data_IF_851250460368
#
_entry.id   IF_851250460368
#
_cell.length_a   1.000
_cell.length_b   1.000
_cell.length_c   1.000
_cell.angle_alpha   90.00
_cell.angle_beta   90.00
_cell.angle_gamma   90.00
#
_symmetry.space_group_name_H-M   'P 1'
#
loop_
_entity.id
_entity.type
_entity.pdbx_description
1 polymer ?
#
# COMPACT_ATOMS: atom_id res chain seq x y z
N UNK A 1 7.61 -23.88 5.79
CA UNK A 1 8.62 -23.17 6.46
C UNK A 1 8.31 -22.17 6.09
N UNK A 2 7.62 -20.86 6.72
CA UNK A 2 7.53 -19.27 6.28
C UNK A 2 8.72 -18.64 7.66
N UNK A 3 9.67 -18.14 6.69
CA UNK A 3 10.77 -16.91 7.68
C UNK A 3 9.79 -16.17 8.79
N UNK A 4 9.67 -16.27 9.45
CA UNK A 4 9.25 -15.10 10.54
C UNK A 4 9.74 -13.64 10.57
N UNK A 5 9.33 -12.64 11.01
CA UNK A 5 9.73 -10.92 11.59
C UNK A 5 11.03 -11.44 12.36
N UNK A 6 10.82 -12.13 13.05
CA UNK A 6 11.85 -12.40 14.34
C UNK A 6 13.09 -12.91 13.82
N UNK A 7 12.97 -14.41 12.46
CA UNK A 7 14.11 -14.09 11.86
C UNK A 7 14.85 -13.53 11.10
N UNK A 8 14.07 -12.45 10.00
CA UNK A 8 14.88 -11.55 9.76
C UNK A 8 15.47 -10.63 10.29
N UNK A 9 14.81 -10.65 11.41
CA UNK A 9 15.73 -9.25 12.39
C UNK A 9 16.95 -10.18 12.91
N UNK A 10 17.12 -11.19 13.09
CA UNK A 10 18.39 -11.93 14.00
C UNK A 10 19.07 -12.76 12.61
N UNK A 11 18.81 -12.20 11.50
CA UNK A 11 19.80 -12.87 9.92
C UNK A 11 21.38 -11.81 10.27
N UNK A 12 22.58 -12.24 10.45
CA UNK A 12 23.72 -11.74 10.35
C UNK A 12 24.51 -11.89 9.46
N UNK A 13 25.04 -11.12 8.51
CA UNK A 13 25.56 -11.33 7.49
C UNK A 13 27.11 -11.06 7.40
N UNK A 14 28.33 -11.77 6.58
CA UNK A 14 29.63 -11.53 7.25
C UNK A 14 30.25 -10.75 6.20
N UNK A 15 31.27 -9.60 6.40
CA UNK A 15 31.77 -8.65 5.61
C UNK A 15 32.43 -9.65 4.63
N UNK A 16 32.38 -9.11 3.21
CA UNK A 16 32.88 -9.31 2.48
C UNK A 16 34.78 -8.38 1.79
N UNK A 17 35.35 -9.34 2.04
CA UNK A 17 36.87 -8.58 2.11
C UNK A 17 37.26 -8.12 0.60
N UNK A 18 36.75 -7.74 -0.06
CA UNK A 18 36.59 -6.89 -1.31
C UNK A 18 35.84 -6.18 -2.23
N UNK A 19 34.89 -6.72 -2.11
CA UNK A 19 33.56 -6.07 -2.39
C UNK A 19 32.37 -6.60 -1.87
N UNK A 20 31.53 -5.78 -1.14
CA UNK A 20 30.73 -6.15 0.16
C UNK A 20 28.95 -5.20 -0.62
N UNK A 21 28.12 -5.43 -0.01
CA UNK A 21 27.18 -4.78 0.12
C UNK A 21 26.82 -3.73 1.53
N UNK A 22 26.51 -2.35 0.96
CA UNK A 22 26.54 -1.54 2.42
C UNK A 22 25.76 -2.35 3.76
N UNK A 23 26.47 -2.49 4.78
CA UNK A 23 26.08 -3.14 5.95
C UNK A 23 24.42 -1.95 6.69
N UNK A 24 24.59 -1.13 6.39
CA UNK A 24 23.94 0.45 6.82
C UNK A 24 22.50 0.24 5.70
N UNK A 25 22.79 0.05 4.59
CA UNK A 25 21.67 -0.43 3.52
C UNK A 25 21.21 -1.72 3.82
N UNK A 26 21.96 -2.57 3.82
CA UNK A 26 20.71 -4.07 4.37
C UNK A 26 20.11 -4.43 5.28
N UNK A 27 21.12 -3.45 6.84
CA UNK A 27 20.07 -3.19 7.86
C UNK A 27 18.69 -2.49 7.62
N UNK A 28 18.81 -1.31 7.10
CA UNK A 28 17.37 -1.03 6.52
C UNK A 28 16.55 -1.49 5.82
N UNK A 29 17.21 -2.37 4.76
CA UNK A 29 16.23 -3.14 3.68
C UNK A 29 15.92 -4.27 4.80
N UNK A 30 16.37 -5.24 5.52
CA UNK A 30 15.41 -6.17 6.51
C UNK A 30 14.50 -5.73 7.38
N UNK A 31 14.51 -4.27 7.90
CA UNK A 31 13.94 -3.59 8.80
C UNK A 31 12.60 -3.24 8.06
N UNK A 32 12.50 -2.92 6.87
CA UNK A 32 11.48 -2.70 5.61
C UNK A 32 11.16 -4.04 5.27
N UNK A 33 11.77 -5.16 5.39
CA UNK A 33 11.32 -6.56 4.78
C UNK A 33 10.66 -7.23 5.68
N UNK A 34 11.28 -7.36 7.29
CA UNK A 34 10.15 -7.99 8.43
C UNK A 34 8.96 -7.21 8.70
N UNK A 35 8.84 -5.81 8.55
CA UNK A 35 8.15 -5.30 8.47
C UNK A 35 6.64 -5.37 7.64
N UNK A 36 7.16 -5.96 6.50
CA UNK A 36 6.18 -5.94 5.41
C UNK A 36 5.87 -7.32 5.80
N UNK A 37 6.32 -8.35 5.89
CA UNK A 37 6.12 -9.83 6.01
C UNK A 37 5.32 -9.78 7.30
N UNK A 38 5.60 -8.69 8.73
CA UNK A 38 4.51 -8.86 9.61
C UNK A 38 3.42 -8.42 8.97
N UNK A 39 2.86 -7.36 8.69
CA UNK A 39 1.82 -6.88 7.80
C UNK A 39 1.39 -8.20 7.13
N UNK A 40 2.28 -8.66 6.19
CA UNK A 40 1.53 -9.84 5.32
C UNK A 40 0.96 -11.01 6.45
N UNK A 41 1.19 -11.39 7.45
CA UNK A 41 0.78 -12.53 8.12
C UNK A 41 -0.01 -11.72 9.10
N UNK A 42 -0.33 -10.68 9.11
CA UNK A 42 -1.97 -10.12 9.99
C UNK A 42 -2.75 -10.29 8.91
N UNK A 43 -2.30 -9.77 8.16
CA UNK A 43 -3.77 -10.11 6.90
C UNK A 43 -3.98 -11.41 6.17
N UNK A 44 -3.33 -12.26 6.31
CA UNK A 44 -3.40 -13.78 6.82
C UNK A 44 -4.60 -14.69 7.59
N UNK A 45 -3.85 -13.61 8.91
CA UNK A 45 -4.81 -14.05 9.90
C UNK A 45 -6.34 -13.49 9.75
N UNK A 46 -5.75 -12.02 9.60
CA UNK A 46 -7.28 -11.26 9.29
C UNK A 46 -8.26 -12.10 8.02
N UNK A 47 -7.77 -12.24 6.85
CA UNK A 47 -8.79 -13.49 5.66
C UNK A 47 -8.48 -14.84 6.26
N UNK A 48 -7.85 -15.67 7.21
CA UNK A 48 -8.14 -16.35 7.87
C UNK A 48 -9.43 -16.21 8.52
N UNK A 49 -9.59 -15.82 9.34
CA UNK A 49 -10.59 -15.23 10.38
C UNK A 49 -12.45 -14.65 9.81
N UNK A 50 -11.88 -14.15 8.28
CA UNK A 50 -12.91 -13.63 7.46
C UNK A 50 -14.10 -14.98 7.12
N UNK A 51 -12.52 -16.26 6.18
CA UNK A 51 -13.08 -16.91 5.97
C UNK A 51 -13.80 -18.11 6.91
N UNK A 52 -13.05 -18.08 7.92
CA UNK A 52 -13.76 -19.26 9.03
C UNK A 52 -15.42 -18.74 9.59
N UNK A 53 -15.36 -17.50 9.70
CA UNK A 53 -16.90 -16.61 10.41
C UNK A 53 -17.75 -17.08 8.54
N UNK A 54 -17.32 -16.76 7.51
CA UNK A 54 -18.24 -16.84 6.26
C UNK A 54 -18.46 -18.01 6.11
N UNK A 55 -17.56 -19.15 6.07
CA UNK A 55 -18.14 -20.53 6.18
C UNK A 55 -19.14 -20.71 7.06
N UNK A 56 -19.00 -20.59 8.49
CA UNK A 56 -19.85 -20.91 9.44
C UNK A 56 -21.04 -20.12 9.68
N UNK A 57 -21.52 -18.83 9.11
CA UNK A 57 -22.52 -18.13 8.07
C UNK A 57 -23.21 -18.99 7.23
N UNK A 58 -22.74 -20.03 5.93
CA UNK A 58 -23.07 -20.38 4.77
C UNK A 58 -23.23 -21.83 5.89
N UNK A 59 -22.85 -22.52 6.76
CA UNK A 59 -23.27 -23.77 7.22
C UNK A 59 -24.33 -23.24 8.15
N UNK A 60 -24.81 -22.41 9.18
CA UNK A 60 -25.90 -22.23 9.61
C UNK A 60 -26.86 -22.14 8.79
N UNK A 61 -26.54 -21.05 7.35
CA UNK A 61 -27.84 -20.77 6.49
C UNK A 61 -28.14 -22.27 5.93
N UNK A 62 -27.43 -23.11 5.38
CA UNK A 62 -27.55 -24.30 4.93
C UNK A 62 -28.35 -25.75 6.11
N UNK A 63 -28.11 -25.47 7.03
CA UNK A 63 -28.91 -26.17 8.26
C UNK A 63 -30.14 -25.23 8.30
N UNK A 64 -30.45 -23.91 8.28
CA UNK A 64 -31.88 -23.38 7.79
C UNK A 64 -32.81 -23.94 6.90
N UNK A 65 -32.62 -24.15 6.03
CA UNK A 65 -32.79 -24.50 4.46
C UNK A 65 -32.96 -26.43 4.95
N UNK A 66 -32.29 -26.70 5.15
CA UNK A 66 -32.47 -28.26 5.78
C UNK A 66 -34.01 -28.46 6.80
N UNK A 67 -34.20 -27.37 7.55
CA UNK A 67 -34.75 -27.41 8.86
C UNK A 67 -36.56 -27.34 8.08
N UNK A 68 -36.42 -26.15 7.04
CA UNK A 68 -37.23 -25.91 6.62
C UNK A 68 -37.58 -26.92 5.58
N UNK A 69 -36.90 -27.49 4.89
CA UNK A 69 -37.40 -28.32 3.96
C UNK A 69 -37.67 -29.70 5.03
N UNK A 70 -37.40 -30.34 5.94
CA UNK A 70 -38.20 -31.67 6.72
C UNK A 70 -39.16 -31.01 7.00
N UNK A 71 -39.31 -29.97 7.62
CA UNK A 71 -40.85 -28.99 8.02
C UNK A 71 -41.62 -29.56 7.31
N UNK A 72 -41.40 -29.00 5.87
CA UNK A 72 -42.38 -29.00 4.98
C UNK A 72 -42.57 -30.62 4.27
N UNK A 73 -41.95 -31.65 4.79
CA UNK A 73 -41.93 -32.86 4.33
C UNK A 73 -42.62 -33.48 5.55
N UNK A 74 -42.43 -32.98 6.61
CA UNK A 74 -43.95 -33.86 7.80
C UNK A 74 -45.05 -33.60 7.77
N UNK A 75 -45.87 -32.75 6.66
CA UNK A 75 -47.31 -32.55 6.66
C UNK A 75 -47.87 -33.62 5.38
N UNK A 76 -46.60 -34.50 4.86
CA UNK A 76 -47.21 -35.59 3.72
C UNK A 76 -46.82 -36.89 4.56
N UNK A 77 -47.90 -37.68 5.78
CA UNK A 77 -48.22 -38.67 5.58
C UNK A 77 -48.87 -39.33 4.33
N UNK A 78 -48.67 -40.54 3.65
CA UNK A 78 -49.32 -41.60 3.80
C UNK A 78 -48.41 -42.77 3.80
N UNK A 79 -49.36 -43.60 4.08
CA UNK A 79 -48.84 -45.16 4.18
C UNK A 79 -48.71 -45.36 2.95
N UNK A 80 -47.53 -46.75 2.91
CA UNK A 80 -47.43 -47.74 2.23
C UNK A 80 -48.41 -48.60 2.13
N UNK A 81 -49.39 -48.47 1.08
CA UNK A 81 -50.04 -49.28 0.67
C UNK A 81 -49.88 -49.64 -0.94
N UNK A 82 -49.20 -51.16 -0.99
CA UNK A 82 -48.97 -52.14 -1.58
C UNK A 82 -50.06 -51.95 -2.91
N UNK A 83 -49.34 -51.50 -4.05
CA UNK A 83 -50.36 -51.43 -5.35
C UNK A 83 -49.71 -52.48 -5.99
N UNK A 84 -50.15 -54.22 -6.13
CA UNK A 84 -50.31 -54.78 -7.13
C UNK A 84 -50.37 -54.10 -8.86
N UNK A 85 -49.96 -54.48 -9.50
CA UNK A 85 -49.93 -53.96 -11.11
C UNK A 85 -51.35 -53.52 -11.34
N UNK A 86 -51.57 -52.92 -11.93
CA UNK A 86 -52.93 -52.74 -12.16
C UNK A 86 -53.34 -51.17 -12.72
N UNK A 87 -53.16 -50.65 -14.23
CA UNK A 87 -53.36 -50.15 -14.53
C UNK A 87 -55.36 -50.08 -14.96
N UNK A 88 -56.08 -49.28 -14.87
CA UNK A 88 -56.29 -47.91 -16.42
C UNK A 88 -56.46 -46.57 -16.05
N UNK A 89 -55.59 -45.54 -16.12
CA UNK A 89 -56.46 -44.39 -16.58
C UNK A 89 -57.54 -43.86 -15.87
N UNK A 90 -57.10 -42.70 -15.08
CA UNK A 90 -58.13 -41.52 -14.91
C UNK A 90 -57.16 -40.47 -14.01
N UNK A 91 -55.95 -40.50 -13.94
CA UNK A 91 -55.32 -39.14 -12.80
C UNK A 91 -54.39 -38.56 -13.38
N UNK A 92 -54.77 -38.37 -15.03
CA UNK A 92 -53.79 -37.66 -15.84
C UNK A 92 -54.39 -36.16 -15.76
N UNK A 93 -55.83 -36.07 -15.75
CA UNK A 93 -56.32 -34.27 -15.50
C UNK A 93 -56.22 -33.56 -14.53
N UNK A 94 -55.71 -34.39 -13.53
CA UNK A 94 -55.45 -33.46 -11.97
C UNK A 94 -53.83 -33.34 -11.48
N UNK A 95 -52.64 -34.66 -12.59
CA UNK A 95 -51.47 -34.16 -13.01
C UNK A 95 -51.31 -33.29 -13.73
N UNK A 96 -52.23 -33.19 -14.96
CA UNK A 96 -51.87 -31.66 -15.82
C UNK A 96 -51.98 -30.87 -15.50
N UNK A 97 -53.33 -30.76 -14.31
CA UNK A 97 -53.37 -28.96 -13.62
C UNK A 97 -52.66 -28.72 -12.51
N UNK A 98 -51.86 -29.89 -12.03
CA UNK A 98 -50.55 -29.66 -10.85
C UNK A 98 -49.28 -29.15 -11.95
N UNK A 99 -49.16 -29.87 -12.81
CA UNK A 99 -47.98 -29.59 -13.64
C UNK A 99 -48.27 -28.20 -14.41
N UNK A 100 -49.47 -27.92 -14.78
CA UNK A 100 -49.67 -26.34 -15.32
C UNK A 100 -49.81 -25.32 -14.04
N UNK A 101 -50.11 -25.76 -13.03
CA UNK A 101 -49.95 -24.63 -11.66
C UNK A 101 -48.33 -24.54 -11.22
N UNK A 102 -47.53 -25.70 -11.56
CA UNK A 102 -46.19 -25.48 -11.23
C UNK A 102 -45.38 -24.99 -12.11
N UNK A 103 -45.38 -25.43 -13.24
CA UNK A 103 -45.10 -24.18 -14.29
C UNK A 103 -45.49 -22.71 -14.20
N UNK A 104 -46.48 -22.47 -14.19
CA UNK A 104 -46.94 -20.97 -13.85
C UNK A 104 -46.13 -20.49 -12.71
N UNK A 105 -46.04 -21.27 -11.09
CA UNK A 105 -45.28 -20.90 -10.00
C UNK A 105 -43.81 -20.60 -10.52
N UNK A 106 -43.33 -21.91 -11.22
CA UNK A 106 -41.80 -21.72 -11.71
C UNK A 106 -41.94 -20.61 -12.63
N UNK A 107 -42.30 -20.38 -13.51
CA UNK A 107 -42.36 -19.04 -14.47
C UNK A 107 -42.26 -17.59 -13.55
N UNK A 108 -43.12 -17.55 -12.57
CA UNK A 108 -43.35 -16.70 -11.55
C UNK A 108 -41.96 -16.19 -10.87
N UNK A 109 -41.72 -17.15 -10.49
CA UNK A 109 -40.41 -17.60 -9.52
C UNK A 109 -39.15 -17.29 -10.33
N UNK A 110 -38.85 -17.27 -11.47
CA UNK A 110 -38.11 -17.01 -12.31
C UNK A 110 -37.80 -15.73 -12.87
N UNK A 111 -39.39 -14.99 -13.02
CA UNK A 111 -39.14 -13.88 -13.27
C UNK A 111 -39.27 -12.65 -12.10
N UNK A 112 -39.10 -13.24 -11.05
CA UNK A 112 -38.89 -12.81 -9.95
C UNK A 112 -37.70 -12.58 -9.35
N UNK A 113 -36.78 -13.63 -9.69
CA UNK A 113 -35.09 -13.72 -9.47
C UNK A 113 -34.61 -12.47 -10.58
N UNK A 114 -35.27 -12.79 -11.81
CA UNK A 114 -34.54 -11.72 -12.70
C UNK A 114 -34.97 -10.25 -12.51
N UNK A 115 -35.77 -10.10 -11.82
CA UNK A 115 -36.33 -8.80 -11.03
C UNK A 115 -35.24 -8.53 -9.98
N UNK A 116 -34.98 -9.42 -9.15
CA UNK A 116 -34.61 -9.17 -7.77
C UNK A 116 -33.02 -9.11 -7.86
N UNK A 117 -32.61 -10.36 -9.15
CA UNK A 117 -31.19 -9.82 -9.46
C UNK A 117 -30.75 -8.78 -10.25
N UNK A 118 -31.73 -8.12 -10.69
CA UNK A 118 -32.24 -6.69 -11.60
C UNK A 118 -31.70 -5.74 -10.27
N UNK A 119 -32.35 -5.48 -9.63
CA UNK A 119 -32.64 -4.49 -8.71
C UNK A 119 -31.06 -4.55 -7.52
N UNK A 120 -30.74 -5.76 -7.46
CA UNK A 120 -29.29 -5.86 -6.91
C UNK A 120 -28.23 -5.33 -7.73
N UNK A 121 -28.03 -5.92 -8.79
CA UNK A 121 -26.92 -5.28 -10.00
C UNK A 121 -26.86 -3.86 -9.68
N UNK A 122 -28.66 -2.98 -10.01
CA UNK A 122 -28.79 -1.41 -10.01
C UNK A 122 -27.96 -1.08 -8.38
N UNK A 123 -28.60 -1.57 -7.39
CA UNK A 123 -28.04 -1.15 -6.48
C UNK A 123 -26.21 -1.39 -6.20
N UNK A 124 -25.96 -2.16 -6.53
CA UNK A 124 -24.25 -2.33 -6.52
C UNK A 124 -23.67 -1.43 -7.83
N UNK A 125 -24.46 -0.96 -8.86
CA UNK A 125 -23.69 0.03 -9.73
C UNK A 125 -23.83 1.39 -8.81
N UNK A 126 -24.66 1.69 -8.20
CA UNK A 126 -24.98 3.16 -7.55
C UNK A 126 -24.06 2.63 -6.02
N UNK A 127 -24.28 2.14 -5.25
CA UNK A 127 -22.83 2.26 -4.48
C UNK A 127 -21.25 2.10 -5.19
N UNK A 128 -21.22 1.61 -6.02
CA UNK A 128 -19.69 2.03 -6.69
C UNK A 128 -19.59 3.02 -7.18
N UNK A 129 -20.95 3.62 -8.22
CA UNK A 129 -20.20 5.09 -8.20
C UNK A 129 -20.53 6.02 -7.14
N UNK A 130 -21.20 5.86 -6.20
CA UNK A 130 -20.66 6.86 -4.75
C UNK A 130 -19.80 6.63 -4.65
N UNK A 131 -19.22 5.36 -4.25
CA UNK A 131 -17.55 4.91 -3.75
C UNK A 131 -16.63 5.74 -4.53
N UNK A 132 -16.58 5.88 -5.78
CA UNK A 132 -15.99 6.15 -6.51
C UNK A 132 -15.73 7.66 -6.47
N UNK A 133 -16.92 8.40 -6.32
CA UNK A 133 -17.14 9.93 -6.11
C UNK A 133 -16.15 10.26 -4.73
N UNK A 134 -16.44 9.16 -3.55
CA UNK A 134 -15.83 9.56 -2.50
C UNK A 134 -14.48 9.31 -2.76
N UNK A 135 -13.96 8.61 -3.11
CA UNK A 135 -12.28 8.27 -3.10
C UNK A 135 -11.98 9.18 -4.53
N UNK A 136 -12.53 9.46 -5.61
CA UNK A 136 -11.81 10.52 -6.33
C UNK A 136 -11.96 12.18 -4.97
N UNK A 137 -12.98 12.36 -4.22
CA UNK A 137 -12.93 13.58 -3.50
C UNK A 137 -12.24 13.59 -2.61
N UNK A 138 -11.39 12.53 -2.08
CA UNK A 138 -10.93 12.13 -0.94
C UNK A 138 -9.62 12.41 -1.83
N UNK A 139 -8.94 11.89 -2.86
CA UNK A 139 -7.96 11.85 -3.93
C UNK A 139 -7.57 13.66 -4.24
N UNK A 140 -8.73 14.15 -3.83
CA UNK A 140 -8.37 15.76 -4.63
C UNK A 140 -8.24 16.40 -3.08
N UNK A 141 -8.69 15.73 -2.00
CA UNK A 141 -8.38 16.95 -1.06
C UNK A 141 -7.21 16.47 -1.04
N UNK A 142 -6.77 14.88 -0.90
CA UNK A 142 -4.99 14.53 -0.46
C UNK A 142 -4.09 15.32 -1.12
N UNK A 143 -4.58 15.22 -2.46
CA UNK A 143 -3.54 16.28 -3.68
C UNK A 143 -3.44 17.56 -2.70
N UNK A 144 -4.54 18.38 -2.26
CA UNK A 144 -4.24 19.56 -2.22
C UNK A 144 -3.51 19.69 -0.69
N UNK A 145 -3.76 18.88 0.15
CA UNK A 145 -3.14 19.04 1.56
C UNK A 145 -1.46 18.78 0.88
N UNK A 146 -1.12 17.59 0.16
CA UNK A 146 0.44 17.67 -0.33
C UNK A 146 0.65 18.51 -1.11
N UNK A 147 0.39 19.57 -1.43
CA UNK A 147 0.32 20.73 -2.42
C UNK A 147 0.98 21.87 -1.50
N UNK A 148 0.04 22.30 -0.52
CA UNK A 148 0.25 22.82 0.92
C UNK A 148 1.42 22.80 1.62
N UNK A 149 1.80 21.36 1.82
CA UNK A 149 2.76 20.58 2.70
C UNK A 149 4.10 20.91 1.51
N UNK A 150 4.18 20.58 0.08
CA UNK A 150 5.23 21.36 -0.19
C UNK A 150 5.88 22.78 -0.33
N UNK A 151 4.31 23.65 -0.53
CA UNK A 151 5.01 25.07 -0.29
C UNK A 151 5.77 25.37 0.89
N UNK A 152 4.79 24.98 2.14
CA UNK A 152 5.20 24.76 3.26
C UNK A 152 6.64 24.56 3.70
N UNK A 153 7.22 23.52 2.70
CA UNK A 153 8.44 22.68 2.92
C UNK A 153 9.51 23.67 2.16
N UNK A 154 8.90 24.42 1.15
CA UNK A 154 9.59 25.37 0.43
C UNK A 154 9.84 26.42 0.89
N UNK A 155 8.97 26.93 1.81
CA UNK A 155 9.34 28.25 2.72
C UNK A 155 9.89 28.06 4.12
N UNK A 156 9.65 26.88 4.47
CA UNK A 156 10.83 26.28 5.76
C UNK A 156 12.50 26.37 5.16
N UNK A 157 12.35 25.74 4.08
CA UNK A 157 14.12 25.68 3.37
C UNK A 157 14.67 26.87 2.96
N UNK A 158 13.69 27.87 2.47
CA UNK A 158 14.39 29.24 2.36
C UNK A 158 14.44 30.27 3.74
N UNK A 159 13.50 29.65 4.70
CA UNK A 159 13.46 30.45 6.38
C UNK A 159 15.00 30.14 6.91
N UNK A 160 15.10 28.79 6.89
CA UNK A 160 16.28 28.33 7.13
C UNK A 160 17.81 28.36 6.51
N UNK A 161 17.61 28.98 5.02
CA UNK A 161 19.01 29.57 4.11
C UNK A 161 19.08 31.22 4.34
N UNK A 162 17.56 32.12 4.96
CA UNK A 162 17.77 32.97 5.73
C UNK A 162 18.80 32.97 6.50
N UNK A 163 17.74 32.65 7.35
CA UNK A 163 19.00 31.88 9.19
C UNK A 163 20.20 31.56 9.13
N UNK A 164 20.67 30.41 8.55
CA UNK A 164 21.78 30.16 8.06
C UNK A 164 22.34 30.90 7.61
N UNK A 165 22.37 31.77 6.44
CA UNK A 165 23.05 32.91 6.17
C UNK A 165 23.41 34.35 7.15
N UNK A 166 22.47 34.47 8.05
CA UNK A 166 22.77 35.48 9.06
C UNK A 166 23.51 35.10 9.87
N UNK A 167 23.39 33.80 10.65
CA UNK A 167 24.02 33.44 11.22
C UNK A 167 26.07 33.19 10.85
N UNK A 168 26.19 32.92 9.70
CA UNK A 168 27.45 32.86 9.05
C UNK A 168 27.76 34.76 8.78
N UNK A 169 27.09 35.62 8.33
CA UNK A 169 27.24 36.81 8.55
C UNK A 169 27.44 37.46 10.01
N UNK A 170 27.02 36.65 11.04
CA UNK A 170 27.17 37.14 12.28
C UNK A 170 28.80 36.52 12.76
N UNK A 171 29.11 35.63 12.32
CA UNK A 171 30.41 34.83 12.31
C UNK A 171 31.56 35.94 11.72
N UNK A 172 31.15 36.22 10.59
CA UNK A 172 32.16 36.93 9.73
C UNK A 172 32.25 38.58 10.58
N UNK A 173 31.16 38.91 10.99
CA UNK A 173 31.19 40.26 11.44
C UNK A 173 31.94 40.14 13.12
N UNK A 174 31.95 39.33 14.07
CA UNK A 174 32.44 38.90 14.86
C UNK A 174 33.90 38.57 14.90
N UNK A 175 34.21 37.65 13.84
CA UNK A 175 35.65 37.47 13.34
C UNK A 175 36.75 38.93 13.21
N UNK A 176 36.04 39.75 12.23
CA UNK A 176 36.24 40.73 11.86
C UNK A 176 36.33 41.90 13.13
N UNK A 177 35.28 41.28 14.19
CA UNK A 177 35.36 42.32 15.79
C UNK A 177 37.06 42.03 15.94
N UNK A 178 37.36 40.61 16.69
CA UNK A 178 38.15 40.19 16.94
C UNK A 178 39.31 40.48 16.47
N UNK A 179 39.80 39.72 15.31
CA UNK A 179 41.05 40.12 14.43
C UNK A 179 40.47 41.75 13.37
N UNK A 180 40.47 43.06 14.15
CA UNK A 180 40.55 43.78 12.77
C UNK A 180 41.84 43.39 11.67
N UNK A 181 41.01 43.31 10.62
CA UNK A 181 42.38 43.68 9.62
C UNK A 181 43.26 45.17 9.94
N UNK A 182 44.75 44.60 10.69
CA UNK A 182 45.49 45.16 11.01
C UNK A 182 46.07 45.26 9.51
N UNK A 183 45.92 46.80 9.11
CA UNK A 183 46.69 46.96 7.59
C UNK A 183 47.60 46.96 8.25
N UNK A 184 49.12 46.09 7.80
CA UNK A 184 50.22 45.97 8.04
C UNK A 184 51.03 47.08 7.19
N UNK A 185 50.62 48.36 7.51
CA UNK A 185 51.41 49.28 7.49
C UNK A 185 53.03 48.78 7.07
N UNK A 186 53.27 48.93 5.92
CA UNK A 186 54.85 48.86 5.67
C UNK A 186 56.02 49.51 6.29
N UNK A 187 56.38 48.97 7.30
CA UNK A 187 57.88 49.83 7.66
C UNK A 187 59.18 48.80 6.77
N UNK A 188 59.32 49.42 5.81
CA UNK A 188 60.05 49.12 4.75
C UNK A 188 61.71 48.94 5.81
N UNK A 189 62.19 47.79 5.49
CA UNK A 189 63.87 47.02 5.70
C UNK A 189 64.22 45.73 5.67
N UNK A 190 64.73 45.70 4.48
CA UNK A 190 65.65 44.70 4.40
C UNK A 190 65.80 43.15 4.03
N UNK A 191 65.87 42.69 3.37
CA UNK A 191 66.99 41.56 3.21
C UNK A 191 65.74 40.25 3.08
N UNK A 192 65.24 39.36 1.50
CA UNK A 192 65.23 38.36 1.61
C UNK A 192 66.32 37.41 1.79
N UNK A 193 66.75 36.69 2.63
CA UNK A 193 67.53 35.48 3.43
C UNK A 193 66.28 34.06 2.59
N UNK A 194 67.33 33.94 1.69
CA UNK A 194 66.66 32.56 1.04
C UNK A 194 67.92 31.61 2.21
N UNK A 195 67.18 30.96 3.00
CA UNK A 195 67.34 29.50 3.41
C UNK A 195 66.39 28.06 3.10
N UNK A 196 67.19 27.86 2.47
CA UNK A 196 66.14 26.66 2.03
C UNK A 196 66.29 25.92 3.29
N UNK A 197 65.46 25.53 4.19
CA UNK A 197 64.74 24.67 4.57
C UNK A 197 63.97 23.30 4.28
N UNK A 198 64.92 22.12 4.08
CA UNK A 198 64.27 20.81 3.58
C UNK A 198 62.95 20.46 4.55
N UNK A 199 62.13 20.52 4.17
CA UNK A 199 60.35 19.96 5.03
C UNK A 199 60.81 18.32 4.93
N UNK A 200 60.72 17.64 5.79
CA UNK A 200 60.05 16.31 5.53
C UNK A 200 58.57 16.23 5.09
N UNK A 201 57.95 15.54 4.01
CA UNK A 201 56.91 15.56 3.30
C UNK A 201 55.95 14.89 4.12
N UNK A 202 54.98 16.09 4.48
CA UNK A 202 53.47 14.95 4.44
C UNK A 202 52.96 14.60 3.29
N UNK A 203 52.52 13.06 3.16
CA UNK A 203 52.19 12.77 2.21
C UNK A 203 50.62 13.55 2.23
N UNK A 204 50.29 13.63 0.64
CA UNK A 204 48.86 13.89 -0.01
C UNK A 204 48.23 12.68 -0.30
N UNK A 205 46.67 12.34 0.45
CA UNK A 205 45.60 11.79 -0.48
C UNK A 205 45.20 12.83 -0.63
N UNK A 206 44.71 13.12 -1.92
CA UNK A 206 43.36 14.47 -2.50
C UNK A 206 42.65 13.05 -3.11
N UNK A 207 41.02 13.78 -2.58
CA UNK A 207 39.99 13.65 -3.46
C UNK A 207 39.26 14.89 -3.18
N UNK A 208 39.45 15.38 -4.41
CA UNK A 208 38.63 16.54 -4.71
C UNK A 208 37.26 16.10 -5.44
N UNK A 209 36.05 16.40 -4.67
CA UNK A 209 35.02 15.89 -5.60
C UNK A 209 35.02 17.36 -6.51
N UNK A 210 34.53 16.78 -7.45
CA UNK A 210 34.30 17.85 -8.73
C UNK A 210 33.35 17.55 -9.15
N UNK A 211 31.80 18.41 -8.89
CA UNK A 211 30.49 17.99 -9.45
C UNK A 211 30.44 19.36 -10.32
N UNK A 212 30.31 18.26 -11.45
CA UNK A 212 29.58 18.77 -12.80
C UNK A 212 28.20 18.68 -13.12
N UNK A 213 27.63 20.01 -13.45
CA UNK A 213 25.97 20.09 -13.14
C UNK A 213 25.80 19.10 -14.86
N UNK A 214 24.87 18.04 -14.65
CA UNK A 214 24.15 17.61 -15.77
C UNK A 214 23.14 18.80 -16.48
N UNK A 215 23.09 18.63 -17.54
CA UNK A 215 21.98 19.30 -18.40
C UNK A 215 21.05 17.96 -18.71
N UNK A 216 19.70 18.89 -18.59
CA UNK A 216 18.49 17.82 -18.43
C UNK A 216 18.19 18.07 -20.46
N UNK A 217 18.28 17.08 -21.33
CA UNK A 217 17.47 16.63 -22.17
C UNK A 217 16.79 15.89 -21.94
N UNK A 218 15.34 16.31 -21.63
CA UNK A 218 13.98 15.88 -21.77
C UNK A 218 13.38 15.87 -23.21
N UNK A 219 13.33 14.95 -23.99
CA UNK A 219 12.29 14.93 -24.74
C UNK A 219 11.47 13.44 -25.31
N UNK A 220 10.76 14.42 -24.68
CA UNK A 220 9.31 13.39 -24.68
C UNK A 220 8.35 13.84 -25.44
N UNK A 221 8.46 13.81 -26.73
CA UNK A 221 8.17 13.80 -27.91
C UNK A 221 7.95 13.38 -28.66
N UNK A 222 7.37 11.34 -28.55
CA UNK A 222 7.09 10.82 -29.36
C UNK A 222 6.09 9.32 -28.24
N UNK A 223 4.87 9.72 -28.58
CA UNK A 223 3.55 9.22 -27.67
C UNK A 223 2.33 9.49 -28.16
N UNK A 224 1.73 9.25 -28.95
CA UNK A 224 0.13 9.89 -29.44
C UNK A 224 0.16 8.64 -30.73
#
# INVERSE_FOLDING_TARGET
>A
MAITPADIEQMTFSEAKKHGYNTEEVDAFLDQLSGEVDAMLQKIADLKGRLNNSEQQLAAAQAQVAQLKEQSTSAAAPEPVVVTATAPASDYSASERQISQVLIVAQQSADKLVADARANADNIRNEADQKAREVIRQALAEKQNELDEIDRLKQSREDFRSEYKKMLQHFMDDADSVFPNQALGTPNGSAARSDSYVAPAPAASAEATTFAPVAADTDFSDLD
#
